data_IF_280392147062
#
_entry.id   IF_280392147062
#
_cell.length_a   1.000
_cell.length_b   1.000
_cell.length_c   1.000
_cell.angle_alpha   90.00
_cell.angle_beta   90.00
_cell.angle_gamma   90.00
#
_symmetry.space_group_name_H-M   'P 1'
#
loop_
_entity.id
_entity.type
_entity.pdbx_description
1 polymer ?
#
# COMPACT_ATOMS: atom_id res chain seq x y z
N UNK A 1 -67.74 -14.50 -1.84
CA UNK A 1 -66.83 -13.31 -1.51
C UNK A 1 -65.85 -14.41 -0.19
N UNK A 2 -64.62 -14.84 -0.59
CA UNK A 2 -63.81 -15.31 0.28
C UNK A 2 -63.11 -14.10 0.50
N UNK A 3 -62.97 -13.48 1.81
CA UNK A 3 -62.66 -12.30 2.19
C UNK A 3 -60.48 -13.15 2.95
N UNK A 4 -59.53 -12.97 2.11
CA UNK A 4 -58.39 -13.68 2.12
C UNK A 4 -58.04 -12.97 3.67
N UNK A 5 -57.70 -14.48 4.41
CA UNK A 5 -57.15 -14.24 5.61
C UNK A 5 -55.66 -13.80 5.52
N UNK A 6 -55.50 -12.06 5.13
CA UNK A 6 -54.25 -11.96 5.68
C UNK A 6 -53.25 -11.54 6.94
N UNK A 7 -53.88 -12.08 7.60
CA UNK A 7 -53.91 -11.95 9.56
C UNK A 7 -52.63 -12.96 9.96
N UNK A 8 -51.86 -13.70 9.02
CA UNK A 8 -50.98 -14.61 9.78
C UNK A 8 -49.92 -15.29 8.50
N UNK A 9 -49.24 -14.28 7.22
CA UNK A 9 -49.11 -14.58 6.47
C UNK A 9 -47.22 -14.03 6.89
N UNK A 10 -46.58 -15.34 8.10
CA UNK A 10 -45.28 -14.67 8.90
C UNK A 10 -44.33 -14.77 7.31
N UNK A 11 -44.48 -15.66 6.75
CA UNK A 11 -43.31 -15.64 5.67
C UNK A 11 -43.42 -14.82 4.19
N UNK A 12 -44.36 -13.87 3.98
CA UNK A 12 -44.24 -12.71 3.63
C UNK A 12 -43.04 -11.39 4.46
N UNK A 13 -43.24 -11.70 5.71
CA UNK A 13 -42.92 -10.66 6.97
C UNK A 13 -41.38 -11.56 6.75
N UNK A 14 -40.87 -12.52 6.91
CA UNK A 14 -39.54 -12.95 6.50
C UNK A 14 -38.58 -12.05 5.11
N UNK A 15 -39.42 -12.51 4.11
CA UNK A 15 -39.04 -11.94 2.63
C UNK A 15 -38.60 -10.77 2.73
N UNK A 16 -39.43 -10.09 3.49
CA UNK A 16 -39.48 -8.60 3.49
C UNK A 16 -37.87 -8.34 4.27
N UNK A 17 -37.76 -8.82 5.43
CA UNK A 17 -36.60 -8.73 6.61
C UNK A 17 -35.22 -8.74 5.48
N UNK A 18 -35.29 -10.08 5.16
CA UNK A 18 -34.09 -10.84 3.89
C UNK A 18 -33.74 -9.48 2.86
N UNK A 19 -34.86 -8.84 2.28
CA UNK A 19 -34.58 -7.87 1.15
C UNK A 19 -34.20 -6.65 1.76
N UNK A 20 -33.91 -6.21 2.65
CA UNK A 20 -33.21 -5.11 3.72
C UNK A 20 -31.99 -5.69 4.37
N UNK A 21 -32.12 -6.89 4.80
CA UNK A 21 -31.04 -7.17 5.15
C UNK A 21 -29.57 -7.45 4.01
N UNK A 22 -30.24 -7.94 3.33
CA UNK A 22 -29.22 -8.81 2.43
C UNK A 22 -28.56 -7.66 1.22
N UNK A 23 -28.99 -6.70 1.05
CA UNK A 23 -27.91 -5.15 0.54
C UNK A 23 -27.34 -4.68 1.43
N UNK A 24 -27.57 -4.40 2.90
CA UNK A 24 -26.43 -4.11 4.25
C UNK A 24 -25.73 -4.76 3.97
N UNK A 25 -25.95 -6.14 4.17
CA UNK A 25 -24.91 -7.50 4.52
C UNK A 25 -23.87 -6.85 3.30
N UNK A 26 -24.12 -7.17 2.02
CA UNK A 26 -23.38 -7.40 1.03
C UNK A 26 -22.65 -5.84 1.15
N UNK A 27 -22.91 -4.45 1.43
CA UNK A 27 -22.19 -3.46 1.49
C UNK A 27 -21.14 -3.67 2.73
N UNK A 28 -21.70 -4.43 4.07
CA UNK A 28 -20.28 -4.31 5.21
C UNK A 28 -19.47 -5.77 4.60
N UNK A 29 -19.66 -6.06 3.97
CA UNK A 29 -18.71 -7.24 3.12
C UNK A 29 -17.72 -6.78 2.22
N UNK A 30 -18.43 -5.98 1.86
CA UNK A 30 -17.69 -5.59 0.32
C UNK A 30 -16.74 -3.87 1.23
N UNK A 31 -17.14 -3.77 2.53
CA UNK A 31 -16.59 -2.51 2.72
C UNK A 31 -15.26 -3.26 3.64
N UNK A 32 -15.50 -4.76 4.22
CA UNK A 32 -14.22 -5.25 4.70
C UNK A 32 -13.43 -5.62 3.94
N UNK A 33 -13.78 -5.87 2.51
CA UNK A 33 -12.99 -6.26 1.39
C UNK A 33 -11.66 -5.10 1.26
N UNK A 34 -12.52 -4.03 0.95
CA UNK A 34 -11.87 -2.80 0.51
C UNK A 34 -10.90 -2.64 1.71
N UNK A 35 -11.35 -2.82 3.00
CA UNK A 35 -9.93 -2.77 4.09
C UNK A 35 -9.07 -2.78 4.37
N UNK A 36 -9.13 -4.74 3.70
CA UNK A 36 -8.17 -5.23 3.22
C UNK A 36 -7.17 -5.27 1.96
N UNK A 37 -7.55 -4.65 1.22
CA UNK A 37 -7.04 -4.17 -0.02
C UNK A 37 -6.12 -3.34 0.43
N UNK A 38 -6.28 -1.73 1.39
CA UNK A 38 -5.23 -1.13 1.92
C UNK A 38 -4.43 -1.50 2.83
N UNK A 39 -4.93 -2.95 3.67
CA UNK A 39 -4.26 -3.16 4.47
C UNK A 39 -2.69 -4.06 3.46
N UNK A 40 -2.89 -4.64 2.53
CA UNK A 40 -2.27 -5.17 1.35
C UNK A 40 -1.37 -4.38 1.14
N UNK A 41 -1.82 -3.14 0.29
CA UNK A 41 -0.79 -2.46 -0.11
C UNK A 41 -0.14 -1.32 1.00
N UNK A 42 -0.12 -1.22 2.39
CA UNK A 42 0.48 -1.02 3.06
C UNK A 42 1.53 -2.02 3.75
N UNK A 43 1.60 -3.22 3.43
CA UNK A 43 2.28 -4.04 3.74
C UNK A 43 3.32 -4.06 2.61
N UNK A 44 2.82 -3.81 1.48
CA UNK A 44 3.83 -3.55 -0.23
C UNK A 44 4.53 -2.60 -0.09
N UNK A 45 3.78 -1.65 0.64
CA UNK A 45 4.80 0.22 1.14
C UNK A 45 6.25 -0.25 1.76
N UNK A 46 5.84 -1.14 2.75
CA UNK A 46 6.72 -1.35 3.83
C UNK A 46 8.30 -2.35 3.87
N UNK A 47 7.80 -3.61 2.94
CA UNK A 47 8.01 -4.20 1.85
C UNK A 47 9.00 -3.29 0.48
N UNK A 48 8.48 -2.51 0.22
CA UNK A 48 9.65 -2.04 -0.96
C UNK A 48 10.25 -0.87 -0.17
N UNK A 49 9.86 -0.36 1.24
CA UNK A 49 10.74 0.73 1.94
C UNK A 49 11.76 -0.45 2.57
N UNK A 50 11.45 -1.66 2.68
CA UNK A 50 12.51 -2.64 3.43
C UNK A 50 13.70 -3.16 2.86
N UNK A 51 13.29 -3.42 1.25
CA UNK A 51 14.18 -3.36 0.16
C UNK A 51 14.96 -2.23 -0.35
N UNK A 52 14.93 -1.29 -0.54
CA UNK A 52 15.40 -0.07 -0.48
C UNK A 52 16.20 0.25 0.17
N UNK A 53 15.93 0.68 1.72
CA UNK A 53 16.68 0.88 2.97
C UNK A 53 18.16 -0.40 2.46
N UNK A 54 17.60 -1.65 3.13
CA UNK A 54 19.00 -2.86 2.27
C UNK A 54 19.52 -2.48 1.16
N UNK A 55 19.09 -2.21 0.29
CA UNK A 55 19.85 -1.92 -1.00
C UNK A 55 20.90 -0.63 -1.17
N UNK A 56 19.85 0.31 -0.19
CA UNK A 56 20.79 1.65 0.04
C UNK A 56 22.10 1.75 1.01
N UNK A 57 21.99 0.34 1.94
CA UNK A 57 23.20 0.22 2.66
C UNK A 57 24.47 -0.94 1.76
N UNK A 58 23.75 -1.29 0.94
CA UNK A 58 24.44 -2.45 0.35
C UNK A 58 25.77 -1.66 -0.03
N UNK A 59 26.82 -2.21 0.48
CA UNK A 59 28.28 -2.00 -0.32
C UNK A 59 28.95 -2.96 -1.12
N UNK A 60 29.01 -2.57 -2.39
CA UNK A 60 29.74 -3.65 -3.44
C UNK A 60 30.95 -3.22 -3.01
N UNK A 61 31.95 -3.93 -3.13
CA UNK A 61 33.61 -3.89 -2.65
C UNK A 61 34.42 -3.64 -4.28
N UNK A 62 34.81 -2.69 -4.70
CA UNK A 62 35.20 -2.06 -5.41
C UNK A 62 36.96 -1.94 -5.34
N UNK A 63 38.07 -1.61 -6.04
CA UNK A 63 39.08 -1.50 -6.35
C UNK A 63 39.58 -0.18 -5.47
N UNK A 64 40.05 0.23 -4.18
CA UNK A 64 39.79 1.51 -3.62
C UNK A 64 38.76 1.85 -3.07
N UNK A 65 37.46 1.22 -2.49
CA UNK A 65 36.54 1.28 -1.45
C UNK A 65 35.30 0.26 -1.73
N UNK A 66 34.24 1.38 -1.63
CA UNK A 66 32.83 0.84 -1.68
C UNK A 66 31.54 1.71 -2.60
N UNK A 67 31.28 0.72 -4.05
CA UNK A 67 30.58 1.62 -4.35
C UNK A 67 28.63 1.57 -3.78
N UNK A 68 28.36 2.67 -3.88
CA UNK A 68 26.75 2.56 -2.70
C UNK A 68 26.02 2.35 -4.31
N UNK A 69 24.54 2.36 -3.99
CA UNK A 69 23.51 2.56 -5.02
C UNK A 69 23.02 3.51 -5.49
N UNK A 70 23.18 4.76 -6.54
CA UNK A 70 22.79 5.56 -6.74
C UNK A 70 21.17 5.40 -6.14
N UNK A 71 21.31 6.91 -6.06
CA UNK A 71 19.13 6.89 -5.88
C UNK A 71 18.10 6.26 -7.06
N UNK A 72 18.39 6.39 -8.12
CA UNK A 72 17.96 5.58 -9.31
C UNK A 72 17.49 3.92 -9.19
N UNK A 73 19.04 3.92 -8.79
CA UNK A 73 19.03 2.30 -8.89
C UNK A 73 18.41 1.93 -7.29
N UNK A 74 18.32 2.58 -6.48
CA UNK A 74 17.75 2.31 -5.30
C UNK A 74 16.00 2.77 -5.51
N UNK A 75 15.34 3.61 -6.39
CA UNK A 75 14.41 3.76 -6.78
C UNK A 75 13.60 2.32 -7.43
N UNK A 76 14.83 2.27 -8.98
CA UNK A 76 14.54 1.21 -9.55
C UNK A 76 13.82 -0.44 -8.57
N UNK A 77 14.99 -0.67 -7.73
CA UNK A 77 14.63 -1.57 -6.40
C UNK A 77 13.71 -1.65 -5.97
N UNK A 78 12.92 -0.65 -5.20
CA UNK A 78 11.56 -0.26 -4.69
C UNK A 78 10.50 -0.23 -5.46
N UNK A 79 10.66 -0.12 -6.93
CA UNK A 79 9.13 -0.31 -7.28
C UNK A 79 9.34 -1.86 -8.21
N UNK A 80 10.31 -2.23 -7.85
CA UNK A 80 10.30 -3.74 -8.12
C UNK A 80 9.79 -4.75 -7.08
N UNK A 81 9.71 -3.87 -5.99
CA UNK A 81 9.57 -5.02 -4.46
C UNK A 81 8.25 -4.40 -4.24
N UNK A 82 7.20 -3.47 -4.78
CA UNK A 82 5.98 -2.94 -4.53
C UNK A 82 5.58 -4.35 -5.19
N UNK A 83 4.38 -4.54 -4.53
CA UNK A 83 3.04 -5.74 -4.24
C UNK A 83 1.72 -5.17 -4.04
N UNK A 84 0.60 -5.88 -4.50
CA UNK A 84 -0.63 -5.00 -3.79
C UNK A 84 -1.05 -3.85 -4.77
N UNK A 85 -0.25 -3.33 -5.65
CA UNK A 85 -0.80 -2.22 -6.40
C UNK A 85 -2.41 -2.03 -6.48
N UNK A 86 -2.98 -2.89 -6.61
CA UNK A 86 -4.45 -2.89 -7.61
C UNK A 86 -5.25 -3.41 -6.61
N UNK A 87 -6.44 -2.04 -6.45
CA UNK A 87 -6.97 -1.13 -7.84
C UNK A 87 -5.98 0.21 -7.50
N UNK A 88 -5.62 0.54 -6.46
CA UNK A 88 -4.78 2.08 -6.37
C UNK A 88 -3.07 1.93 -7.24
N UNK A 89 -2.90 3.09 -6.56
CA UNK A 89 -1.34 3.29 -8.21
C UNK A 89 -0.65 3.88 -6.26
N UNK A 90 0.98 3.17 -6.63
CA UNK A 90 2.16 3.60 -5.72
C UNK A 90 2.96 4.77 -6.63
N UNK A 91 2.97 5.54 -5.50
CA UNK A 91 4.39 6.53 -6.32
C UNK A 91 5.09 6.90 -5.64
N UNK A 92 6.82 6.45 -6.25
CA UNK A 92 7.81 6.11 -5.13
C UNK A 92 8.47 7.52 -5.68
N UNK A 93 8.62 8.49 -4.82
CA UNK A 93 9.43 9.93 -5.61
C UNK A 93 10.78 9.57 -5.67
N UNK A 94 11.95 9.95 -5.87
CA UNK A 94 13.81 9.74 -5.95
C UNK A 94 14.08 10.21 -3.95
N UNK A 95 14.97 9.13 -3.97
CA UNK A 95 15.24 9.26 -2.75
C UNK A 95 15.93 10.68 -2.21
N UNK A 96 15.62 11.39 -0.83
CA UNK A 96 16.85 12.84 -0.51
C UNK A 96 17.52 11.99 0.59
N UNK A 97 18.89 12.32 0.36
CA UNK A 97 19.84 12.35 1.00
C UNK A 97 20.80 13.41 1.75
N UNK A 98 20.44 13.56 2.60
CA UNK A 98 21.24 15.23 3.70
C UNK A 98 22.23 14.51 4.59
N UNK A 99 23.22 14.88 4.63
CA UNK A 99 23.93 14.89 6.14
C UNK A 99 24.33 12.84 6.11
N UNK A 100 24.61 11.77 5.40
CA UNK A 100 24.44 10.96 5.01
C UNK A 100 23.13 9.93 5.38
N UNK A 101 22.20 11.23 5.84
CA UNK A 101 20.43 10.56 5.94
C UNK A 101 19.90 10.30 5.16
N UNK A 102 19.76 9.23 4.94
CA UNK A 102 18.94 8.77 3.66
C UNK A 102 17.21 8.42 3.97
N UNK A 103 16.08 9.45 3.24
CA UNK A 103 15.08 9.51 3.59
C UNK A 103 14.22 8.62 2.22
N UNK A 104 13.76 7.21 2.41
CA UNK A 104 12.66 6.97 1.43
C UNK A 104 11.54 7.27 1.47
N UNK A 105 10.60 7.57 0.81
CA UNK A 105 9.13 7.35 1.04
C UNK A 105 8.39 6.88 -0.09
N UNK A 106 7.24 6.01 -0.05
CA UNK A 106 6.23 5.30 -0.92
C UNK A 106 4.82 6.18 -0.54
N UNK A 107 4.37 6.80 -1.59
CA UNK A 107 2.80 7.04 -1.33
C UNK A 107 2.43 6.12 -2.53
N UNK A 108 0.73 6.08 -1.68
CA UNK A 108 -0.40 5.05 -1.96
C UNK A 108 -1.46 5.94 -2.36
N UNK A 109 -2.27 5.73 -3.10
CA UNK A 109 -3.33 6.25 -3.52
C UNK A 109 -4.64 5.31 -3.93
N UNK A 110 -5.90 5.12 -3.29
CA UNK A 110 -6.81 4.36 -4.14
C UNK A 110 -8.17 5.15 -3.82
N UNK A 111 -9.01 5.20 -4.83
CA UNK A 111 -10.45 5.62 -4.70
C UNK A 111 -11.11 4.38 -4.76
N UNK A 112 -11.40 5.14 -3.08
CA UNK A 112 -12.49 3.66 -2.75
C UNK A 112 -14.08 3.66 -3.39
N UNK A 113 -14.42 2.59 -3.72
CA UNK A 113 -15.72 2.28 -4.81
C UNK A 113 -16.63 1.48 -3.57
N UNK A 114 -17.38 1.90 -3.32
CA UNK A 114 -19.00 1.25 -2.43
C UNK A 114 -19.60 0.76 -3.52
N UNK A 115 -20.05 -0.84 -4.09
CA UNK A 115 -21.07 -1.41 -5.35
C UNK A 115 -21.87 -0.15 -5.76
N UNK A 116 -22.63 1.03 -4.93
CA UNK A 116 -23.64 1.66 -5.24
C UNK A 116 -23.24 2.91 -5.33
N UNK A 117 -21.94 3.27 -4.37
CA UNK A 117 -21.85 4.41 -5.01
C UNK A 117 -20.09 5.00 -5.02
N UNK A 118 -19.59 6.21 -5.29
CA UNK A 118 -18.21 5.88 -5.35
C UNK A 118 -17.85 6.35 -3.64
N UNK A 119 -17.03 6.51 -3.38
CA UNK A 119 -16.42 6.56 -2.35
C UNK A 119 -15.14 7.61 -2.39
N UNK A 120 -14.53 8.49 -1.06
CA UNK A 120 -13.08 9.34 -1.29
C UNK A 120 -12.09 8.22 -1.37
N UNK A 121 -11.44 9.25 -2.40
CA UNK A 121 -9.91 8.74 -2.52
C UNK A 121 -9.48 9.03 -0.87
N UNK A 122 -8.40 7.27 -0.57
CA UNK A 122 -7.58 7.31 0.87
C UNK A 122 -6.13 7.27 0.22
N UNK A 123 -5.31 8.03 0.72
CA UNK A 123 -4.01 8.49 0.46
C UNK A 123 -3.18 8.00 1.77
N UNK A 124 -2.31 6.96 1.14
CA UNK A 124 -1.14 6.62 2.56
C UNK A 124 -0.09 6.64 2.06
N UNK A 125 0.88 7.47 2.65
CA UNK A 125 2.35 7.76 2.59
C UNK A 125 3.03 6.74 4.06
N UNK A 126 4.23 6.18 3.67
CA UNK A 126 5.23 5.94 4.45
C UNK A 126 6.40 6.49 4.14
N UNK A 127 7.09 6.48 5.01
CA UNK A 127 8.72 6.55 5.00
C UNK A 127 9.58 5.88 5.92
N UNK A 128 10.73 5.75 5.40
CA UNK A 128 11.97 5.27 5.74
C UNK A 128 13.12 5.78 6.11
N UNK A 129 13.93 6.29 7.56
CA UNK A 129 14.83 6.89 7.13
C UNK A 129 16.90 5.76 7.44
N UNK A 130 17.11 5.77 6.48
CA UNK A 130 18.44 5.12 6.09
C UNK A 130 19.67 5.88 6.76
N UNK A 131 20.38 5.25 7.71
CA UNK A 131 21.87 5.99 7.62
C UNK A 131 22.96 5.13 6.41
N UNK A 132 23.08 5.78 5.78
CA UNK A 132 24.67 5.53 4.70
C UNK A 132 25.67 5.30 5.37
N UNK A 133 26.94 4.50 5.35
CA UNK A 133 27.79 4.27 5.59
C UNK A 133 29.10 5.39 5.07
N UNK A 134 29.76 5.42 5.84
CA UNK A 134 30.76 6.16 5.57
C UNK A 134 31.60 5.89 3.68
N UNK A 135 32.23 7.19 3.01
CA UNK A 135 32.46 7.00 2.33
C UNK A 135 33.94 6.41 2.55
N UNK A 136 34.44 5.65 1.51
CA UNK A 136 35.81 4.64 1.88
C UNK A 136 36.57 6.12 1.45
N UNK A 137 37.92 5.88 2.67
CA UNK A 137 38.83 7.02 2.54
C UNK A 137 39.56 7.05 1.28
N UNK A 138 40.09 8.00 0.35
CA UNK A 138 40.63 8.44 -0.42
C UNK A 138 41.95 7.41 -0.65
N UNK A 139 42.03 6.68 -2.05
CA UNK A 139 42.95 6.39 -2.29
C UNK A 139 44.47 6.86 -1.59
N UNK A 140 45.48 6.38 -1.57
CA UNK A 140 46.78 7.18 -1.29
C UNK A 140 47.15 7.53 -2.14
N UNK A 141 47.71 8.69 -1.94
CA UNK A 141 48.30 9.33 -3.37
C UNK A 141 49.51 8.54 -3.33
N UNK A 142 49.68 8.05 -4.90
CA UNK A 142 50.87 7.47 -4.92
C UNK A 142 51.69 8.50 -5.58
#
# INVERSE_FOLDING_TARGET
MKLLNLKRDERGVAVIEIAIVLPVLILFIYGIFQIGILYQANAGMQHALGEGARFATLCKPVTGGCNVATDAQIKAKMNSAVFGTKPGTFVIPTPTTVNRVMTLTVNYSQPMNFLLFPGPTVSLTRKKVVYLPPAPPPPPAT
#
